data_IF_345656710482
#
_entry.id   IF_345656710482
#
_cell.length_a   1.000
_cell.length_b   1.000
_cell.length_c   1.000
_cell.angle_alpha   90.00
_cell.angle_beta   90.00
_cell.angle_gamma   90.00
#
_symmetry.space_group_name_H-M   'P 1'
#
loop_
_entity.id
_entity.type
_entity.pdbx_description
1 polymer ?
#
# COMPACT_ATOMS: atom_id res chain seq x y z
N UNK A 1 6.36 30.47 -5.68
CA UNK A 1 6.82 28.86 -5.35
C UNK A 1 5.27 28.87 -4.14
N UNK A 2 4.51 27.56 -4.50
CA UNK A 2 3.18 27.01 -3.75
C UNK A 2 3.93 26.59 -2.27
N UNK A 3 4.00 26.72 -1.30
CA UNK A 3 4.51 26.50 -0.02
C UNK A 3 4.48 24.74 -0.42
N UNK A 4 2.75 24.85 -0.36
CA UNK A 4 2.67 23.25 -0.47
C UNK A 4 3.44 22.34 -1.55
N UNK A 5 3.44 22.70 -2.55
CA UNK A 5 4.53 21.88 -3.83
C UNK A 5 6.26 22.22 -3.15
N UNK A 6 6.37 22.71 -2.14
CA UNK A 6 8.04 22.59 -1.80
C UNK A 6 7.71 21.87 -0.80
N UNK A 7 6.63 21.56 0.26
CA UNK A 7 6.55 20.45 1.30
C UNK A 7 6.66 19.21 0.63
N UNK A 8 5.79 19.17 -0.18
CA UNK A 8 5.84 18.00 -1.16
C UNK A 8 6.75 17.42 -1.38
N UNK A 9 7.96 18.12 -2.31
CA UNK A 9 9.19 17.86 -2.75
C UNK A 9 10.03 17.81 -1.57
N UNK A 10 10.63 18.32 -0.62
CA UNK A 10 10.70 17.73 0.20
C UNK A 10 10.60 16.55 1.12
N UNK A 11 9.60 15.98 1.21
CA UNK A 11 9.03 14.86 2.16
C UNK A 11 9.56 13.56 1.11
N UNK A 12 9.07 13.90 -0.10
CA UNK A 12 9.46 12.77 -1.22
C UNK A 12 11.47 12.77 -1.60
N UNK A 13 12.11 14.03 -1.44
CA UNK A 13 13.59 14.06 -1.38
C UNK A 13 14.04 13.23 0.21
N UNK A 14 13.55 13.72 1.17
CA UNK A 14 14.15 13.22 2.28
C UNK A 14 13.95 11.68 2.78
N UNK A 15 11.99 11.47 3.21
CA UNK A 15 11.42 11.00 3.76
C UNK A 15 10.97 9.50 2.56
N UNK A 16 10.61 10.21 1.68
CA UNK A 16 9.99 8.81 0.39
C UNK A 16 8.54 8.57 0.85
N UNK A 17 7.95 9.29 2.04
CA UNK A 17 6.76 9.04 2.77
C UNK A 17 6.23 10.22 3.23
N UNK A 18 4.90 10.89 2.95
CA UNK A 18 3.98 11.16 3.54
C UNK A 18 2.88 11.07 3.89
N UNK A 19 2.29 11.87 5.08
CA UNK A 19 0.35 11.55 4.89
C UNK A 19 -0.46 12.77 4.28
N UNK A 20 -1.09 12.48 3.08
CA UNK A 20 -2.13 13.31 2.26
C UNK A 20 -3.68 13.13 3.27
N UNK A 21 -3.93 14.77 3.79
CA UNK A 21 -5.44 15.21 4.42
C UNK A 21 -5.72 15.90 3.52
N UNK A 22 -6.83 16.31 3.41
CA UNK A 22 -7.98 17.25 2.39
C UNK A 22 -7.80 16.48 1.23
N UNK A 23 -7.73 15.45 0.85
CA UNK A 23 -7.31 14.62 0.02
C UNK A 23 -8.68 14.84 -1.35
N UNK A 24 -9.58 15.63 -0.88
CA UNK A 24 -10.76 15.40 -1.84
C UNK A 24 -11.94 14.19 -1.15
N UNK A 25 -11.41 13.10 -1.65
CA UNK A 25 -12.29 11.88 -1.46
C UNK A 25 -12.83 11.67 -0.21
N UNK A 26 -14.36 11.93 -0.56
CA UNK A 26 -15.57 11.84 -0.01
C UNK A 26 -15.40 10.95 1.70
N UNK A 27 -15.36 11.70 3.01
CA UNK A 27 -15.50 10.58 3.87
C UNK A 27 -16.39 9.40 4.51
N UNK A 28 -17.51 9.90 3.70
CA UNK A 28 -18.60 8.66 3.18
C UNK A 28 -18.40 7.55 2.05
N UNK A 29 -17.28 7.71 1.43
CA UNK A 29 -16.59 6.72 0.35
C UNK A 29 -15.82 5.85 1.27
N UNK A 30 -14.61 6.37 2.09
CA UNK A 30 -14.15 6.21 2.89
C UNK A 30 -14.00 5.01 3.82
N UNK A 31 -15.26 5.04 4.73
CA UNK A 31 -16.32 4.68 5.64
C UNK A 31 -16.65 3.24 4.77
N UNK A 32 -17.23 3.19 3.54
CA UNK A 32 -17.29 2.36 2.51
C UNK A 32 -16.79 1.09 2.21
N UNK A 33 -15.45 1.92 2.31
CA UNK A 33 -14.65 0.73 1.94
C UNK A 33 -14.01 0.57 3.04
N UNK A 34 -13.71 0.82 4.52
CA UNK A 34 -13.67 0.35 5.52
C UNK A 34 -14.30 -0.85 5.79
N UNK A 35 -15.58 -0.56 6.11
CA UNK A 35 -16.24 -1.19 6.03
C UNK A 35 -16.31 -2.35 5.38
N UNK A 36 -16.47 -2.55 4.01
CA UNK A 36 -16.53 -3.72 2.61
C UNK A 36 -15.41 -4.77 2.80
N UNK A 37 -13.82 -3.90 3.41
CA UNK A 37 -13.16 -4.62 3.39
C UNK A 37 -12.91 -5.51 4.67
N UNK A 38 -13.66 -5.15 6.11
CA UNK A 38 -13.77 -5.41 7.39
C UNK A 38 -14.72 -6.53 7.28
N UNK A 39 -16.08 -6.63 6.00
CA UNK A 39 -16.84 -7.17 5.69
C UNK A 39 -16.43 -8.30 5.08
N UNK A 40 -15.74 -8.60 4.19
CA UNK A 40 -14.63 -9.36 3.27
C UNK A 40 -13.75 -10.03 4.04
N UNK A 41 -12.91 -9.81 4.97
CA UNK A 41 -11.99 -10.60 5.64
C UNK A 41 -12.71 -11.26 6.81
N UNK A 42 -14.03 -11.33 6.95
CA UNK A 42 -14.75 -11.53 8.29
C UNK A 42 -15.50 -13.21 7.23
N UNK A 43 -15.45 -12.41 6.24
CA UNK A 43 -15.79 -13.75 5.30
C UNK A 43 -15.15 -15.37 6.13
N UNK A 44 -15.98 -16.32 5.54
CA UNK A 44 -15.30 -17.49 5.80
C UNK A 44 -13.99 -17.55 4.70
N UNK A 45 -12.58 -18.25 5.25
CA UNK A 45 -12.31 -18.67 4.42
C UNK A 45 -12.29 -19.89 2.74
N UNK A 46 -13.21 -20.54 3.09
CA UNK A 46 -13.39 -21.25 2.10
C UNK A 46 -14.84 -20.00 1.18
N UNK A 47 -15.32 -19.01 1.52
CA UNK A 47 -16.08 -18.35 0.48
C UNK A 47 -14.32 -17.21 -0.28
N UNK A 48 -13.54 -16.84 0.70
CA UNK A 48 -12.29 -16.11 0.15
C UNK A 48 -11.76 -16.68 -0.54
N UNK A 49 -11.58 -18.28 -0.48
CA UNK A 49 -10.47 -18.81 -1.28
C UNK A 49 -11.14 -18.99 -3.10
N UNK A 50 -12.59 -18.61 -3.33
CA UNK A 50 -13.33 -18.74 -4.18
C UNK A 50 -12.89 -17.92 -5.55
N UNK A 51 -12.16 -16.73 -4.96
CA UNK A 51 -11.82 -15.51 -5.56
C UNK A 51 -10.38 -15.50 -6.17
N UNK A 52 -9.63 -17.10 -5.65
CA UNK A 52 -8.47 -17.38 -6.11
C UNK A 52 -8.22 -18.33 -7.43
N UNK A 53 -8.24 -17.99 -8.23
CA UNK A 53 -7.43 -18.80 -10.18
C UNK A 53 -6.08 -19.42 -9.46
N UNK A 54 -6.03 -21.01 -9.90
CA UNK A 54 -5.23 -21.39 -9.85
C UNK A 54 -4.13 -20.55 -10.74
N UNK A 55 -2.97 -20.53 -10.40
CA UNK A 55 -1.80 -19.97 -11.55
C UNK A 55 -1.97 -18.23 -11.57
N UNK A 56 -2.62 -17.47 -10.90
CA UNK A 56 -3.34 -15.84 -11.10
C UNK A 56 -2.52 -15.43 -9.41
N UNK A 57 -2.13 -14.40 -9.52
CA UNK A 57 -1.94 -13.64 -8.71
C UNK A 57 -2.97 -12.56 -7.90
N UNK A 58 -4.09 -13.01 -8.51
CA UNK A 58 -5.57 -12.25 -8.25
C UNK A 58 -6.54 -13.43 -6.90
N UNK A 59 -7.58 -12.10 -6.25
CA UNK A 59 -7.67 -13.02 -5.21
C UNK A 59 -6.86 -13.24 -3.68
N UNK A 60 -7.91 -13.99 -3.35
CA UNK A 60 -7.67 -14.04 -2.07
C UNK A 60 -6.03 -15.29 -1.88
N UNK A 61 -5.25 -15.36 -0.84
CA UNK A 61 -4.23 -15.75 -0.40
C UNK A 61 -2.84 -15.35 0.03
N UNK A 62 -1.63 -16.09 -0.15
CA UNK A 62 -0.40 -15.10 0.45
C UNK A 62 0.40 -15.13 -1.08
N UNK A 63 1.77 -14.27 -0.65
CA UNK A 63 2.63 -14.10 -1.55
C UNK A 63 2.81 -15.82 -2.00
N UNK A 64 3.45 -16.14 -3.14
CA UNK A 64 3.38 -17.09 -3.99
C UNK A 64 4.74 -17.74 -3.31
N UNK A 65 5.15 -19.19 -2.73
CA UNK A 65 6.38 -19.90 -2.29
C UNK A 65 7.08 -20.33 -3.51
N UNK A 66 8.08 -18.99 -3.43
CA UNK A 66 9.05 -19.22 -4.90
C UNK A 66 10.48 -19.85 -4.16
N UNK A 67 10.70 -20.13 -2.96
CA UNK A 67 12.47 -20.64 -2.62
C UNK A 67 11.98 -20.94 -0.84
N UNK A 68 12.46 -21.94 -0.41
CA UNK A 68 12.61 -22.54 0.81
C UNK A 68 13.17 -21.56 2.13
N UNK A 69 13.90 -20.70 1.12
CA UNK A 69 14.45 -19.72 2.02
C UNK A 69 13.54 -18.95 1.79
N UNK A 70 12.50 -18.55 1.51
CA UNK A 70 11.48 -17.03 1.76
C UNK A 70 10.77 -16.86 2.50
N UNK A 71 11.34 -16.02 3.32
CA UNK A 71 10.39 -15.75 4.45
C UNK A 71 9.15 -15.18 4.15
N UNK A 72 7.41 -15.35 4.16
CA UNK A 72 6.54 -15.25 4.30
C UNK A 72 5.94 -13.67 5.49
N UNK A 73 5.05 -13.24 4.71
CA UNK A 73 4.78 -12.28 5.77
C UNK A 73 3.17 -12.82 6.55
N UNK A 74 3.42 -12.77 7.87
CA UNK A 74 2.49 -13.00 8.52
C UNK A 74 0.90 -11.84 8.13
N UNK A 75 0.23 -12.35 7.19
CA UNK A 75 -0.97 -11.83 6.85
C UNK A 75 -1.78 -12.34 5.82
N UNK A 76 -2.96 -12.00 5.78
CA UNK A 76 -3.70 -12.43 4.51
C UNK A 76 -3.82 -11.38 3.64
N UNK A 77 -3.59 -12.00 2.15
CA UNK A 77 -3.80 -10.85 1.19
C UNK A 77 -5.17 -11.26 0.42
N UNK A 78 -5.27 -10.05 -0.22
CA UNK A 78 -6.21 -10.12 -1.17
C UNK A 78 -5.77 -8.89 -2.44
N UNK A 79 -5.32 -9.86 -4.03
CA UNK A 79 -4.70 -8.81 -4.84
C UNK A 79 -6.28 -8.87 -5.80
N UNK A 80 -5.93 -7.32 -6.48
CA UNK A 80 -6.82 -7.44 -7.55
C UNK A 80 -6.39 -6.42 -8.56
N UNK A 81 -5.75 -6.63 -9.90
CA UNK A 81 -5.52 -5.97 -11.17
C UNK A 81 -6.45 -5.14 -11.58
N UNK A 82 -6.06 -3.96 -11.18
CA UNK A 82 -7.49 -2.89 -12.24
C UNK A 82 -6.71 -2.61 -13.38
N UNK A 83 -7.55 -2.99 -14.82
CA UNK A 83 -7.11 -2.54 -16.29
C UNK A 83 -6.89 -1.25 -16.50
N UNK A 84 -5.53 -0.69 -16.81
CA UNK A 84 -4.86 -1.83 -17.78
C UNK A 84 -4.00 -2.64 -16.39
N UNK A 85 -3.22 -3.65 -17.13
CA UNK A 85 -2.45 -4.72 -16.16
C UNK A 85 -1.26 -3.50 -15.62
N UNK A 86 -1.12 -3.72 -14.18
CA UNK A 86 -0.13 -3.17 -13.85
C UNK A 86 1.65 -4.07 -14.39
N UNK A 87 2.42 -2.76 -14.95
CA UNK A 87 3.78 -3.37 -14.61
C UNK A 87 4.45 -3.36 -13.64
N UNK A 88 4.93 -4.14 -13.43
CA UNK A 88 6.28 -4.56 -12.02
C UNK A 88 6.76 -4.12 -11.14
N UNK A 89 6.74 -2.64 -11.79
CA UNK A 89 8.12 -1.49 -11.38
C UNK A 89 6.86 -0.35 -10.80
N UNK A 90 6.79 0.14 -9.37
CA UNK A 90 5.35 0.79 -8.51
C UNK A 90 6.38 2.09 -9.06
N UNK A 91 5.43 3.26 -9.27
CA UNK A 91 5.85 4.92 -8.88
C UNK A 91 5.02 5.34 -7.78
N UNK A 92 3.97 4.72 -6.97
CA UNK A 92 3.79 5.93 -6.22
C UNK A 92 2.07 4.27 -5.14
N UNK A 93 2.76 4.70 -4.58
CA UNK A 93 1.81 4.21 -3.19
C UNK A 93 0.61 5.01 -2.62
N UNK A 94 -0.72 4.68 -2.35
CA UNK A 94 -1.21 4.99 -1.40
C UNK A 94 -1.96 4.08 -0.51
N UNK A 95 -1.65 4.44 0.24
CA UNK A 95 -2.87 3.33 1.84
C UNK A 95 -2.96 4.07 2.20
N UNK A 96 -4.11 3.17 2.61
CA UNK A 96 -5.60 3.99 3.63
C UNK A 96 -5.21 2.59 4.79
N UNK A 97 -5.16 2.86 5.90
CA UNK A 97 -5.14 2.06 7.07
C UNK A 97 -6.94 1.88 7.75
N UNK A 98 -6.93 0.90 8.15
CA UNK A 98 -9.06 0.69 8.30
C UNK A 98 -8.74 0.51 9.71
N UNK A 99 -8.01 0.70 10.60
CA UNK A 99 -8.07 0.47 12.06
C UNK A 99 -6.83 0.97 12.74
N UNK A 100 -7.05 1.17 14.18
CA UNK A 100 -5.88 2.25 14.67
C UNK A 100 -4.54 1.66 14.97
N UNK A 101 -4.17 0.68 14.72
CA UNK A 101 -3.19 -0.27 15.28
C UNK A 101 -1.94 -0.16 14.25
N UNK A 102 -1.08 0.79 15.23
CA UNK A 102 0.59 0.97 14.79
C UNK A 102 1.52 -0.14 14.32
N UNK A 103 1.88 0.39 13.20
CA UNK A 103 2.57 -1.23 12.73
C UNK A 103 3.57 -0.66 11.54
N UNK A 104 2.62 0.17 10.78
CA UNK A 104 3.70 0.48 9.37
C UNK A 104 5.46 0.91 10.23
N UNK A 105 6.40 0.83 9.94
CA UNK A 105 7.51 1.65 10.30
C UNK A 105 8.50 1.62 8.60
N UNK A 106 8.86 2.84 8.73
CA UNK A 106 9.97 3.31 7.67
C UNK A 106 11.52 3.42 8.10
N UNK A 107 12.23 3.31 7.41
CA UNK A 107 13.70 3.19 7.91
C UNK A 107 14.39 4.41 7.29
N UNK A 108 14.80 5.05 8.37
CA UNK A 108 15.16 6.31 8.54
C UNK A 108 16.78 6.62 9.02
N UNK A 109 17.74 7.19 8.36
CA UNK A 109 18.82 6.83 9.22
C UNK A 109 19.40 5.79 9.89
N UNK A 110 19.23 4.66 9.19
CA UNK A 110 19.59 3.48 9.47
C UNK A 110 18.41 2.89 10.80
N UNK A 111 17.38 3.69 11.10
CA UNK A 111 16.74 3.18 12.25
C UNK A 111 14.79 3.15 11.77
N UNK A 112 14.38 2.17 12.48
CA UNK A 112 12.90 1.73 12.14
C UNK A 112 12.17 3.26 12.91
N UNK A 113 11.18 3.63 12.47
CA UNK A 113 10.75 4.70 12.99
C UNK A 113 9.18 4.76 12.28
N UNK A 114 8.12 4.23 13.56
CA UNK A 114 6.97 4.12 13.36
C UNK A 114 5.91 5.18 12.94
N UNK A 115 5.23 5.32 11.77
CA UNK A 115 4.21 5.57 11.28
C UNK A 115 2.77 5.62 11.99
N UNK A 116 2.31 7.00 12.45
CA UNK A 116 1.36 6.92 13.16
C UNK A 116 0.17 7.53 12.16
N UNK A 117 -1.00 6.82 11.80
CA UNK A 117 -1.76 7.56 10.99
C UNK A 117 -2.31 8.22 11.49
N UNK A 118 -2.53 9.50 10.83
CA UNK A 118 -3.59 10.35 10.98
C UNK A 118 -4.90 10.22 10.83
N UNK A 119 -5.86 10.92 11.73
CA UNK A 119 -7.38 11.11 11.40
C UNK A 119 -7.28 11.92 9.82
N UNK A 120 -8.70 10.86 8.77
CA UNK A 120 -8.92 11.33 7.65
C UNK A 120 -7.55 11.33 6.49
N UNK A 121 -6.61 10.73 6.70
CA UNK A 121 -4.95 10.90 6.18
C UNK A 121 -5.14 9.14 5.23
N UNK A 122 -4.65 9.80 4.02
CA UNK A 122 -3.97 8.53 3.42
C UNK A 122 -2.24 8.58 3.28
N UNK A 123 -1.27 7.25 4.24
CA UNK A 123 -0.54 7.22 3.77
C UNK A 123 0.47 7.21 2.32
N UNK A 124 1.01 8.03 2.06
CA UNK A 124 1.63 7.89 0.31
C UNK A 124 3.26 7.63 0.52
N UNK A 125 3.63 6.97 -0.52
CA UNK A 125 4.98 6.73 -0.71
C UNK A 125 5.60 6.23 -2.10
N UNK A 126 6.57 7.01 -2.03
CA UNK A 126 7.71 6.98 -3.99
C UNK A 126 8.08 5.44 -4.24
N UNK A 127 7.51 4.90 -4.95
CA UNK A 127 8.39 3.68 -5.45
C UNK A 127 9.70 3.95 -6.27
N UNK A 128 10.19 2.87 -6.49
CA UNK A 128 11.43 2.52 -7.54
C UNK A 128 10.93 3.43 -8.76
N UNK A 129 10.09 2.88 -9.62
CA UNK A 129 10.01 3.87 -11.02
C UNK A 129 9.66 5.15 -10.57
N UNK A 130 9.47 6.25 -9.47
CA UNK A 130 9.71 7.47 -9.61
C UNK A 130 10.77 8.35 -9.20
N UNK A 131 11.41 7.18 -8.27
CA UNK A 131 13.48 7.18 -7.72
C UNK A 131 14.11 7.43 -9.04
N UNK A 132 13.69 6.41 -10.04
CA UNK A 132 14.51 5.73 -11.31
C UNK A 132 13.98 7.68 -11.85
N UNK A 133 12.94 7.52 -12.55
CA UNK A 133 12.96 8.67 -13.67
C UNK A 133 12.84 10.43 -12.95
N UNK A 134 13.15 9.95 -11.84
CA UNK A 134 13.51 11.81 -11.25
C UNK A 134 15.39 11.56 -10.68
N UNK A 135 16.09 10.74 -11.75
CA UNK A 135 17.42 10.35 -11.21
C UNK A 135 17.70 10.31 -9.57
N UNK A 136 17.07 9.58 -8.81
CA UNK A 136 17.13 9.35 -7.45
C UNK A 136 16.94 10.84 -6.65
N UNK A 137 16.21 11.69 -7.32
CA UNK A 137 15.87 13.06 -6.41
C UNK A 137 14.86 12.20 -5.55
N UNK A 138 13.82 11.48 -5.78
CA UNK A 138 12.80 11.38 -4.62
C UNK A 138 12.95 9.92 -4.34
N UNK A 139 13.18 9.48 -2.91
CA UNK A 139 13.82 8.23 -2.76
C UNK A 139 12.86 7.37 -2.51
N UNK A 140 13.05 5.98 -2.97
CA UNK A 140 11.97 4.59 -2.14
C UNK A 140 12.54 4.25 -1.02
N UNK A 141 12.00 4.24 0.09
CA UNK A 141 12.10 4.42 1.32
C UNK A 141 12.30 2.81 1.48
N UNK A 142 12.91 1.97 2.49
CA UNK A 142 12.75 0.50 2.81
C UNK A 142 11.30 0.80 4.39
N UNK A 143 10.85 -0.10 3.76
CA UNK A 143 9.35 0.06 4.91
C UNK A 143 8.98 -1.31 5.40
N UNK A 144 8.55 -1.78 6.48
CA UNK A 144 7.92 -3.31 7.21
C UNK A 144 6.69 -2.82 7.85
N UNK A 145 5.69 -3.92 7.93
CA UNK A 145 4.32 -3.95 8.79
C UNK A 145 5.04 -4.86 9.91
N UNK A 146 5.06 -4.70 11.09
CA UNK A 146 5.10 -5.09 12.55
C UNK A 146 3.71 -5.34 13.13
N UNK A 147 3.44 -6.69 13.71
CA UNK A 147 2.46 -7.57 13.72
C UNK A 147 2.23 -7.10 15.34
N UNK A 148 1.19 -7.61 15.81
CA UNK A 148 1.33 -7.77 17.34
C UNK A 148 0.31 -8.73 17.92
N UNK A 149 0.40 -9.44 18.75
CA UNK A 149 -0.66 -10.35 19.54
C UNK A 149 -1.99 -9.82 19.89
N UNK A 150 -2.76 -8.65 20.10
CA UNK A 150 -3.37 -8.08 20.96
C UNK A 150 -4.48 -7.68 19.91
N UNK A 151 -4.24 -7.38 18.31
CA UNK A 151 -5.30 -6.47 17.38
C UNK A 151 -4.66 -7.09 16.42
N UNK A 152 -5.99 -7.30 15.05
CA UNK A 152 -5.94 -7.48 13.80
C UNK A 152 -5.21 -6.40 13.33
N UNK A 153 -4.40 -5.61 12.33
CA UNK A 153 -4.82 -4.83 11.18
C UNK A 153 -5.14 -5.07 9.98
N UNK A 154 -5.85 -3.97 9.77
CA UNK A 154 -6.39 -4.10 8.23
C UNK A 154 -6.12 -3.00 7.23
N UNK A 155 -5.78 -3.23 6.22
CA UNK A 155 -5.38 -1.57 5.06
C UNK A 155 -5.34 -2.18 3.73
N UNK A 156 -5.69 -0.97 3.05
CA UNK A 156 -5.33 -0.98 1.48
C UNK A 156 -4.58 -0.33 0.91
N UNK A 157 -4.14 -1.43 0.11
CA UNK A 157 -2.52 -0.11 -0.58
C UNK A 157 -3.17 -0.73 -2.09
N UNK A 158 -3.37 0.99 -3.05
CA UNK A 158 -3.56 0.81 -4.01
C UNK A 158 -2.18 1.56 -4.57
N UNK A 159 -1.24 0.72 -5.65
CA UNK A 159 -0.15 1.02 -6.58
C UNK A 159 -0.68 1.66 -7.80
N UNK A 160 -0.31 2.89 -8.27
CA UNK A 160 -0.01 3.36 -9.57
C UNK A 160 1.67 3.15 -9.66
N UNK A 161 1.35 2.24 -11.22
CA UNK A 161 2.94 1.99 -12.15
C UNK A 161 2.40 3.22 -13.11
N UNK A 162 3.38 4.40 -12.90
CA UNK A 162 3.76 5.06 -14.15
C UNK A 162 3.84 4.42 -15.21
N UNK A 163 3.11 4.94 -16.65
CA UNK A 163 3.67 4.45 -18.03
C UNK A 163 4.32 5.65 -18.53
N UNK A 164 5.64 5.24 -18.95
CA UNK A 164 7.04 6.31 -19.47
C UNK A 164 6.46 6.62 -20.91
N UNK A 165 5.35 5.56 -21.38
CA UNK A 165 5.03 5.80 -23.01
C UNK A 165 3.17 6.91 -22.84
N UNK A 166 2.86 7.23 -24.51
CA UNK A 166 1.88 7.88 -24.01
C UNK A 166 0.28 6.90 -23.92
N UNK A 167 0.67 5.63 -23.29
CA UNK A 167 -0.45 4.62 -22.84
C UNK A 167 -1.06 5.16 -21.27
N UNK A 168 -1.93 4.76 -21.00
CA UNK A 168 -3.10 4.80 -19.88
C UNK A 168 -2.11 4.35 -18.71
N UNK A 169 -1.69 5.06 -17.71
CA UNK A 169 -1.27 4.41 -16.04
C UNK A 169 -1.91 3.49 -15.62
N UNK A 170 -1.02 2.44 -15.46
CA UNK A 170 -1.96 1.03 -14.75
C UNK A 170 -1.95 1.38 -13.26
N UNK A 171 -3.11 0.48 -12.77
CA UNK A 171 -4.00 0.38 -11.24
C UNK A 171 -3.50 -0.74 -10.96
N UNK A 172 -3.00 -1.14 -9.57
CA UNK A 172 -3.11 -2.40 -9.03
C UNK A 172 -3.81 -1.66 -7.56
N UNK A 173 -4.64 -2.81 -7.00
CA UNK A 173 -5.19 -2.97 -5.25
C UNK A 173 -5.05 -3.76 -4.71
N UNK A 174 -4.19 -3.83 -3.44
CA UNK A 174 -3.85 -4.44 -2.52
C UNK A 174 -4.24 -4.46 -1.34
N UNK A 175 -5.33 -5.30 -0.86
CA UNK A 175 -6.08 -5.45 0.66
C UNK A 175 -5.39 -6.44 1.28
N UNK A 176 -4.72 -6.11 2.63
CA UNK A 176 -3.83 -6.68 3.69
C UNK A 176 -4.72 -7.11 5.01
N UNK A 177 -4.43 -7.87 4.98
CA UNK A 177 -4.75 -8.01 6.76
C UNK A 177 -3.97 -9.39 7.49
N UNK A 178 -3.06 -8.00 8.38
CA UNK A 178 -1.90 -8.38 8.99
C UNK A 178 -2.36 -9.49 10.66
N UNK A 179 -2.69 -10.13 10.99
CA UNK A 179 -3.57 -11.29 11.97
C UNK A 179 -2.38 -11.79 12.83
#
# INVERSE_FOLDING_TARGET
MDVELEKLHHACKHCGFFQLRNHGVSSSLVEKVKKGIQGLFNLPVEEKKLWQRPGEIEGFGQSFVVSEEQKLDWGDMFFITCHPQPELVIGITILLQINEMESLQIKKDGAWVPIKPLPDAFVVNVGDLLEIITNGTYASIEHRVVVNSEKERLSIATFYSLRLDASPNSKGILLFAHS
#
